data_IF_700201775659
#
_entry.id   IF_700201775659
#
_cell.length_a   1.000
_cell.length_b   1.000
_cell.length_c   1.000
_cell.angle_alpha   90.00
_cell.angle_beta   90.00
_cell.angle_gamma   90.00
#
_symmetry.space_group_name_H-M   'P 1'
#
loop_
_entity.id
_entity.type
_entity.pdbx_description
1 polymer ?
#
# COMPACT_ATOMS: atom_id res chain seq x y z
N UNK A 1 12.98 -8.55 15.15
CA UNK A 1 11.57 -8.85 15.11
C UNK A 1 10.81 -9.28 14.02
N UNK A 2 10.15 -10.29 13.17
CA UNK A 2 9.62 -10.51 12.22
C UNK A 2 8.26 -10.13 12.09
N UNK A 3 8.13 -9.81 10.79
CA UNK A 3 7.05 -8.96 10.23
C UNK A 3 6.27 -9.76 9.33
N UNK A 4 5.20 -10.45 10.07
CA UNK A 4 4.23 -11.42 9.44
C UNK A 4 3.22 -10.46 8.78
N UNK A 5 2.75 -10.58 7.95
CA UNK A 5 1.71 -10.37 6.81
C UNK A 5 0.35 -10.90 7.62
N UNK A 6 -0.31 -10.23 7.99
CA UNK A 6 -1.83 -10.63 8.92
C UNK A 6 -2.19 -11.51 7.71
N UNK A 7 -3.78 -12.11 7.69
CA UNK A 7 -4.67 -12.52 7.01
C UNK A 7 -5.48 -11.50 6.86
N UNK A 8 -6.03 -10.75 7.67
CA UNK A 8 -6.83 -9.78 8.12
C UNK A 8 -6.23 -8.25 8.44
N UNK A 9 -7.49 -7.61 8.27
CA UNK A 9 -6.94 -6.18 8.69
C UNK A 9 -7.18 -6.14 10.37
N UNK A 10 -6.23 -5.60 10.75
CA UNK A 10 -6.46 -5.48 11.97
C UNK A 10 -7.35 -4.20 12.84
N UNK A 11 -6.93 -3.36 12.03
CA UNK A 11 -7.54 -1.49 12.45
C UNK A 11 -8.35 -1.10 10.63
N UNK A 12 -9.71 -0.86 11.03
CA UNK A 12 -10.28 -0.40 10.11
C UNK A 12 -10.19 1.16 9.96
N UNK A 13 -9.74 1.51 8.91
CA UNK A 13 -9.38 3.37 8.87
C UNK A 13 -11.41 4.09 8.24
N UNK A 14 -11.23 3.10 6.92
CA UNK A 14 -12.80 3.05 6.23
C UNK A 14 -13.14 1.75 5.70
N UNK A 15 -15.11 1.76 5.97
CA UNK A 15 -15.62 0.68 5.23
C UNK A 15 -16.85 1.37 4.54
N UNK A 16 -17.18 1.24 3.72
CA UNK A 16 -18.30 1.45 2.88
C UNK A 16 -18.56 1.18 1.63
N UNK A 17 -19.82 1.80 0.49
CA UNK A 17 -19.74 1.42 -0.87
C UNK A 17 -18.72 2.49 -1.70
N UNK A 18 -18.31 2.09 -2.63
CA UNK A 18 -17.59 3.16 -3.59
C UNK A 18 -18.76 4.15 -4.52
N UNK A 19 -18.35 5.25 -4.26
CA UNK A 19 -19.32 5.74 -5.41
C UNK A 19 -18.59 6.58 -6.72
N UNK A 20 -19.43 6.69 -7.59
CA UNK A 20 -19.11 7.16 -8.68
C UNK A 20 -19.55 8.58 -8.63
N UNK A 21 -17.70 9.21 -9.48
CA UNK A 21 -18.09 10.66 -9.68
C UNK A 21 -19.62 11.45 -9.45
N UNK A 22 -19.74 12.45 -9.32
CA UNK A 22 -20.66 13.43 -9.13
C UNK A 22 -21.41 13.72 -10.73
N UNK A 23 -20.49 13.33 -11.31
CA UNK A 23 -20.89 13.31 -13.40
C UNK A 23 -21.21 12.90 -13.49
N UNK A 24 -20.98 11.45 -13.13
CA UNK A 24 -21.09 10.21 -13.78
C UNK A 24 -22.41 9.75 -14.05
N UNK A 25 -23.04 8.47 -15.05
CA UNK A 25 -24.16 7.80 -15.23
C UNK A 25 -24.31 6.89 -13.71
N UNK A 26 -25.59 7.25 -13.37
CA UNK A 26 -26.16 6.58 -12.41
C UNK A 26 -25.96 4.80 -11.87
N UNK A 27 -24.64 4.23 -11.48
CA UNK A 27 -24.54 2.93 -11.08
C UNK A 27 -25.55 2.60 -10.07
N UNK A 28 -26.02 1.04 -10.48
CA UNK A 28 -26.98 0.72 -9.57
C UNK A 28 -26.29 0.28 -7.77
N UNK A 29 -27.08 0.65 -6.98
CA UNK A 29 -26.27 0.23 -5.82
C UNK A 29 -25.71 -0.62 -5.79
N UNK A 30 -26.48 -1.80 -6.46
CA UNK A 30 -25.96 -3.59 -6.15
C UNK A 30 -24.81 -3.84 -6.97
N UNK A 31 -24.18 -2.61 -7.92
CA UNK A 31 -23.16 -2.67 -8.54
C UNK A 31 -21.91 -1.99 -8.18
N UNK A 32 -22.13 -1.64 -7.05
CA UNK A 32 -21.25 -0.64 -6.38
C UNK A 32 -20.82 -1.39 -5.11
N UNK A 33 -18.62 -1.88 -5.20
CA UNK A 33 -18.74 -2.73 -4.56
C UNK A 33 -18.18 -2.18 -3.13
N UNK A 34 -18.43 -2.77 -2.00
CA UNK A 34 -18.25 -2.28 -1.02
C UNK A 34 -16.67 -2.96 -0.70
N UNK A 35 -15.80 -1.72 0.02
CA UNK A 35 -14.63 -2.20 0.47
C UNK A 35 -14.91 -1.89 1.51
N UNK A 36 -13.37 -2.77 2.56
CA UNK A 36 -12.73 -1.97 3.73
C UNK A 36 -11.59 -1.34 3.20
N UNK A 37 -11.05 -0.43 4.02
CA UNK A 37 -9.76 0.43 3.66
C UNK A 37 -9.10 -0.14 5.26
N UNK A 38 -7.94 -0.71 5.56
CA UNK A 38 -7.42 -0.59 6.92
C UNK A 38 -6.52 0.56 7.16
N UNK A 39 -6.03 1.00 8.76
CA UNK A 39 -5.24 1.83 9.20
C UNK A 39 -4.40 1.65 8.16
N UNK A 40 -3.46 2.79 8.08
CA UNK A 40 -2.11 2.27 7.51
C UNK A 40 -1.04 2.02 8.68
N UNK A 41 -0.19 0.84 8.55
CA UNK A 41 1.01 0.92 9.61
C UNK A 41 2.33 1.19 9.68
N UNK A 42 2.47 1.48 10.65
CA UNK A 42 3.96 2.53 10.49
C UNK A 42 5.29 1.65 11.30
N UNK A 43 6.66 1.75 10.76
CA UNK A 43 7.68 0.82 11.69
C UNK A 43 8.98 1.83 11.15
N UNK A 44 9.64 2.28 12.03
CA UNK A 44 10.76 3.05 11.94
C UNK A 44 11.45 2.42 11.30
N UNK A 45 12.49 2.79 10.23
CA UNK A 45 12.98 1.58 9.60
C UNK A 45 14.58 1.33 10.01
N UNK A 46 15.19 2.69 11.27
CA UNK A 46 15.95 1.98 12.48
C UNK A 46 15.65 1.19 13.23
N UNK A 47 14.80 1.35 13.67
CA UNK A 47 13.88 -0.13 14.64
C UNK A 47 14.02 -0.91 13.74
N UNK A 48 13.60 -1.46 12.30
CA UNK A 48 13.54 -2.03 11.75
C UNK A 48 14.79 -2.77 11.35
N UNK A 49 15.80 -1.97 10.95
CA UNK A 49 16.96 -2.57 10.38
C UNK A 49 18.05 -2.95 11.55
N UNK A 50 17.88 -2.29 12.70
CA UNK A 50 19.34 -2.25 13.64
C UNK A 50 19.42 -3.76 13.90
N UNK A 51 20.68 -4.55 13.40
CA UNK A 51 21.33 -5.89 13.01
C UNK A 51 21.82 -6.00 14.25
N UNK A 52 22.55 -5.69 14.92
CA UNK A 52 23.25 -5.27 16.55
C UNK A 52 23.19 -4.18 17.07
N UNK A 53 22.84 -4.51 18.41
CA UNK A 53 22.77 -3.54 19.59
C UNK A 53 24.04 -2.78 19.09
N UNK A 54 23.73 -1.55 18.85
CA UNK A 54 24.82 -0.64 19.16
C UNK A 54 25.30 0.50 17.84
N UNK A 55 24.89 -0.16 16.76
CA UNK A 55 25.37 0.23 15.77
C UNK A 55 24.13 0.91 14.73
N UNK A 56 24.41 2.26 14.34
CA UNK A 56 23.28 3.26 13.95
C UNK A 56 23.43 2.77 12.47
N UNK A 57 22.17 2.52 11.77
CA UNK A 57 22.41 2.06 10.82
C UNK A 57 21.84 3.49 9.93
N UNK A 58 22.27 3.74 8.65
CA UNK A 58 22.75 4.85 7.87
C UNK A 58 21.93 4.40 6.48
N UNK A 59 20.91 5.52 6.45
CA UNK A 59 20.12 5.50 5.18
C UNK A 59 21.01 5.78 3.84
N UNK A 60 20.24 5.22 2.64
CA UNK A 60 21.10 5.43 1.39
C UNK A 60 21.59 6.97 1.13
N UNK A 61 20.29 7.89 1.31
CA UNK A 61 20.57 9.53 1.32
C UNK A 61 20.36 10.02 2.29
N UNK A 62 21.69 9.13 3.32
CA UNK A 62 22.42 10.65 4.38
C UNK A 62 21.26 10.68 5.75
N UNK A 63 20.84 11.60 6.19
CA UNK A 63 19.69 12.36 7.09
C UNK A 63 18.63 11.97 6.85
N UNK A 64 18.37 11.11 5.85
CA UNK A 64 16.72 11.21 5.77
C UNK A 64 15.95 10.39 6.81
N UNK A 65 14.65 10.42 7.44
CA UNK A 65 13.68 9.57 8.32
C UNK A 65 13.47 8.75 7.17
N UNK A 66 13.24 7.12 7.40
CA UNK A 66 12.53 6.26 7.00
C UNK A 66 11.15 5.50 7.69
N UNK A 67 10.68 5.32 7.13
CA UNK A 67 9.99 4.46 7.65
C UNK A 67 9.08 3.33 6.51
N UNK A 68 9.09 1.94 6.93
CA UNK A 68 8.05 1.07 6.80
C UNK A 68 6.77 1.76 6.61
N UNK A 69 5.78 1.44 5.56
CA UNK A 69 4.60 1.82 6.07
C UNK A 69 3.72 0.28 4.98
N UNK A 70 2.69 -0.57 5.63
CA UNK A 70 1.73 -1.01 5.58
C UNK A 70 0.40 -0.49 5.22
N UNK A 71 0.02 -0.85 3.96
CA UNK A 71 -1.57 -0.47 3.33
C UNK A 71 -2.51 -1.85 2.88
N UNK A 72 -3.71 -1.91 3.10
CA UNK A 72 -4.38 -2.75 3.25
C UNK A 72 -5.72 -2.37 3.03
N UNK A 73 -6.35 -3.24 1.76
CA UNK A 73 -7.88 -2.86 0.84
C UNK A 73 -8.47 -4.49 1.31
N UNK A 74 -9.84 -3.95 1.60
CA UNK A 74 -10.64 -5.71 1.24
C UNK A 74 -11.62 -5.62 -0.22
N UNK A 75 -11.37 -5.75 -1.28
CA UNK A 75 -12.96 -5.57 -1.79
C UNK A 75 -13.40 -6.63 -1.73
N UNK A 76 -15.03 -6.53 -1.73
CA UNK A 76 -16.17 -7.60 -2.09
C UNK A 76 -17.17 -7.38 -3.23
N UNK A 77 -17.50 -8.33 -4.04
CA UNK A 77 -17.50 -8.90 -5.20
C UNK A 77 -19.00 -8.05 -4.99
N UNK A 78 -19.51 -7.14 -5.98
CA UNK A 78 -20.63 -6.29 -6.24
C UNK A 78 -22.00 -8.03 -6.26
N UNK A 79 -23.12 -7.10 -5.50
CA UNK A 79 -23.89 -7.66 -5.46
C UNK A 79 -24.93 -8.13 -6.75
N UNK A 80 -25.04 -7.11 -7.89
CA UNK A 80 -25.68 -7.22 -9.36
C UNK A 80 -24.66 -7.94 -10.14
N UNK A 81 -24.67 -7.62 -11.51
CA UNK A 81 -23.99 -8.06 -12.65
C UNK A 81 -22.73 -7.56 -12.60
N UNK A 82 -22.18 -6.66 -12.20
CA UNK A 82 -21.19 -5.87 -12.55
C UNK A 82 -19.72 -6.94 -11.66
N UNK A 83 -18.64 -6.85 -12.73
CA UNK A 83 -17.20 -7.18 -12.31
C UNK A 83 -16.05 -6.15 -11.90
N UNK A 84 -15.46 -6.19 -10.97
CA UNK A 84 -14.36 -5.64 -10.85
C UNK A 84 -12.95 -6.01 -11.94
N UNK A 85 -12.75 -4.87 -12.15
CA UNK A 85 -11.62 -5.19 -13.49
C UNK A 85 -10.37 -4.72 -13.32
N UNK A 86 -10.27 -3.54 -12.33
CA UNK A 86 -9.01 -3.05 -11.48
C UNK A 86 -9.27 -2.30 -10.36
N UNK A 87 -8.24 -2.63 -9.30
CA UNK A 87 -8.48 -1.13 -8.72
C UNK A 87 -7.37 -0.85 -8.53
N UNK A 88 -6.94 0.73 -7.63
CA UNK A 88 -5.99 1.10 -7.55
C UNK A 88 -5.86 1.52 -6.50
N UNK A 89 -4.70 1.17 -5.60
CA UNK A 89 -4.40 1.94 -4.33
C UNK A 89 -3.17 3.03 -4.79
N UNK A 90 -3.66 4.21 -4.68
CA UNK A 90 -2.94 5.37 -4.85
C UNK A 90 -2.47 6.32 -3.52
N UNK A 91 -1.11 7.06 -2.95
CA UNK A 91 -0.46 7.39 -1.81
C UNK A 91 -0.88 8.85 -2.48
N UNK A 92 -0.67 9.88 -1.37
CA UNK A 92 -0.81 11.62 -2.13
C UNK A 92 0.54 11.85 -0.62
N UNK A 93 1.35 11.72 -0.85
CA UNK A 93 2.68 11.84 -0.04
C UNK A 93 2.56 13.75 0.01
N UNK A 94 3.31 13.95 1.37
CA UNK A 94 3.54 15.17 1.26
C UNK A 94 4.19 15.16 2.98
N UNK A 95 5.42 16.50 3.09
CA UNK A 95 6.06 16.48 4.38
C UNK A 95 5.08 16.92 5.17
N UNK A 96 4.99 16.25 6.73
CA UNK A 96 4.70 16.99 7.69
C UNK A 96 4.34 18.11 8.47
N UNK A 97 5.52 18.69 8.12
CA UNK A 97 5.83 20.03 8.04
C UNK A 97 5.43 21.05 7.09
N UNK A 98 4.96 22.20 6.83
CA UNK A 98 4.62 22.30 5.42
C UNK A 98 5.42 24.18 5.78
N UNK A 99 6.42 24.18 6.25
CA UNK A 99 7.17 25.05 6.06
C UNK A 99 8.21 24.91 4.72
N UNK A 100 8.29 26.33 4.50
CA UNK A 100 9.50 26.64 3.18
C UNK A 100 10.93 25.99 3.36
N UNK A 101 11.50 25.18 2.56
CA UNK A 101 12.45 24.11 2.90
C UNK A 101 12.20 22.97 3.48
N UNK A 102 11.01 22.73 3.67
CA UNK A 102 10.72 20.95 4.40
C UNK A 102 11.29 19.75 3.48
N UNK A 103 11.60 19.80 2.46
CA UNK A 103 11.62 19.04 1.17
C UNK A 103 10.58 18.45 0.81
N UNK A 104 11.11 17.21 0.23
CA UNK A 104 9.58 16.32 -0.09
C UNK A 104 9.86 15.16 0.34
N UNK A 105 8.36 14.80 0.76
CA UNK A 105 8.33 13.50 1.43
C UNK A 105 7.56 12.87 -0.24
N UNK A 106 8.59 11.07 -0.45
CA UNK A 106 8.27 10.43 -1.45
C UNK A 106 8.04 8.85 -1.11
N UNK A 107 7.97 8.04 -1.44
CA UNK A 107 8.24 6.42 -1.44
C UNK A 107 9.70 5.74 -1.91
N UNK A 108 10.60 5.68 -1.42
CA UNK A 108 11.99 5.03 -1.90
C UNK A 108 11.65 4.13 -2.46
N UNK A 109 10.85 2.65 -1.78
CA UNK A 109 10.44 1.38 -2.53
C UNK A 109 8.68 1.01 -2.06
N UNK A 110 8.52 0.06 -3.14
CA UNK A 110 7.20 -0.07 -3.07
C UNK A 110 7.89 -1.30 -2.86
N UNK A 111 6.41 -2.18 -2.63
CA UNK A 111 6.63 -3.78 -2.37
C UNK A 111 5.14 -4.06 -2.38
N UNK A 112 4.56 -5.16 -3.26
CA UNK A 112 4.87 -6.25 -4.46
C UNK A 112 5.41 -4.98 -5.24
N UNK A 113 6.28 -5.16 -6.08
CA UNK A 113 6.95 -4.60 -7.49
C UNK A 113 5.76 -4.94 -8.53
N UNK A 114 6.06 -6.46 -8.28
CA UNK A 114 5.30 -7.23 -9.67
C UNK A 114 4.75 -8.61 -9.28
N UNK A 115 3.31 -8.93 -9.23
CA UNK A 115 3.44 -9.89 -8.78
C UNK A 115 2.27 -10.79 -10.00
N UNK A 116 2.71 -11.79 -10.40
CA UNK A 116 1.81 -12.52 -11.58
C UNK A 116 1.28 -13.68 -10.84
N UNK A 117 0.16 -14.20 -11.86
CA UNK A 117 -0.43 -15.70 -11.53
C UNK A 117 0.16 -16.66 -10.77
N UNK A 118 1.35 -17.17 -11.39
CA UNK A 118 1.88 -17.82 -11.75
C UNK A 118 2.95 -18.39 -10.46
N UNK A 119 3.37 -16.97 -9.15
CA UNK A 119 3.50 -17.38 -8.26
C UNK A 119 3.21 -17.50 -6.86
N UNK A 120 3.34 -19.22 -6.90
CA UNK A 120 2.40 -20.02 -5.78
C UNK A 120 3.53 -20.49 -4.71
N UNK A 121 3.45 -19.59 -3.29
CA UNK A 121 4.63 -20.18 -2.52
C UNK A 121 4.24 -18.72 -1.34
N UNK A 122 5.08 -19.15 -0.35
CA UNK A 122 5.63 -18.14 1.07
C UNK A 122 6.35 -17.15 0.11
N UNK A 123 6.49 -16.02 -0.07
CA UNK A 123 7.02 -15.15 -0.48
C UNK A 123 7.70 -14.04 0.84
N UNK A 124 9.12 -14.15 1.10
CA UNK A 124 9.96 -13.54 2.09
C UNK A 124 10.42 -12.42 1.21
N UNK A 125 9.95 -11.32 1.83
CA UNK A 125 10.43 -10.07 1.43
C UNK A 125 11.63 -9.81 2.64
N UNK A 126 12.55 -9.33 2.21
CA UNK A 126 13.70 -8.85 3.00
C UNK A 126 13.62 -7.09 2.69
N UNK A 127 13.58 -6.46 3.94
CA UNK A 127 14.08 -5.09 3.65
C UNK A 127 15.21 -4.79 4.09
N UNK A 128 16.19 -4.70 2.86
CA UNK A 128 17.88 -4.96 2.62
C UNK A 128 18.29 -3.33 3.30
N UNK A 129 19.65 -3.40 3.45
CA UNK A 129 20.33 -2.07 3.79
C UNK A 129 20.24 -0.50 2.99
N UNK A 130 20.30 -1.47 1.54
CA UNK A 130 19.88 -0.40 0.69
C UNK A 130 18.10 0.28 0.69
N UNK A 131 17.49 -0.42 1.65
CA UNK A 131 16.10 -0.08 1.47
C UNK A 131 15.10 -0.57 0.33
N UNK A 132 15.65 -1.38 -0.27
CA UNK A 132 14.93 -2.18 -1.21
C UNK A 132 14.21 -3.03 -1.02
N UNK A 133 12.60 -3.76 -1.14
CA UNK A 133 12.50 -4.74 -0.49
C UNK A 133 12.17 -5.65 -1.13
N UNK A 134 12.75 -6.86 -1.39
CA UNK A 134 13.38 -7.63 -2.48
C UNK A 134 12.75 -9.11 -2.13
N UNK A 135 11.54 -9.60 -3.05
CA UNK A 135 11.28 -11.40 -2.88
C UNK A 135 12.77 -12.26 -2.71
N UNK A 136 12.73 -13.09 -1.74
CA UNK A 136 13.80 -14.32 -1.33
C UNK A 136 12.92 -15.57 -1.22
N UNK A 137 13.55 -16.85 -1.92
CA UNK A 137 12.83 -17.76 -1.91
C UNK A 137 13.60 -18.39 0.14
N UNK A 138 14.27 -18.87 0.40
CA UNK A 138 15.21 -18.97 1.61
C UNK A 138 15.60 -18.07 2.19
N UNK A 139 15.37 -17.21 3.73
CA UNK A 139 16.56 -16.37 3.79
C UNK A 139 17.64 -17.41 4.60
N UNK A 140 18.81 -17.19 3.99
CA UNK A 140 20.11 -17.58 4.65
C UNK A 140 20.23 -16.79 5.86
N UNK A 141 20.67 -18.19 6.31
CA UNK A 141 20.95 -18.06 7.82
C UNK A 141 22.29 -16.94 8.15
N UNK A 142 22.31 -14.90 8.22
CA UNK A 142 23.27 -14.21 8.18
C UNK A 142 23.16 -12.98 7.40
N UNK A 143 22.15 -13.10 6.60
CA UNK A 143 21.43 -11.56 5.81
C UNK A 143 21.19 -10.51 6.54
N UNK A 144 21.58 -9.69 6.61
CA UNK A 144 20.81 -8.47 7.66
C UNK A 144 19.84 -8.55 6.75
N UNK A 145 18.57 -8.37 7.50
CA UNK A 145 16.86 -7.96 6.81
C UNK A 145 15.77 -8.42 7.75
N UNK A 146 14.88 -7.62 7.41
CA UNK A 146 13.85 -8.34 8.01
C UNK A 146 13.09 -9.20 6.92
N UNK A 147 12.34 -10.49 7.68
CA UNK A 147 11.80 -10.97 6.73
C UNK A 147 10.18 -10.57 6.99
N UNK A 148 9.37 -10.35 5.62
CA UNK A 148 7.95 -10.44 5.82
C UNK A 148 7.24 -11.47 4.29
N UNK A 149 6.82 -12.71 5.11
CA UNK A 149 6.03 -13.42 4.45
C UNK A 149 4.45 -13.22 4.18
N UNK A 150 4.47 -14.24 2.82
CA UNK A 150 3.08 -14.00 2.41
C UNK A 150 2.36 -15.19 1.97
N UNK A 151 1.21 -15.17 2.21
CA UNK A 151 0.17 -16.45 1.81
C UNK A 151 -0.73 -16.25 1.29
N UNK A 152 -0.76 -16.14 -0.52
CA UNK A 152 -1.89 -16.08 -1.31
C UNK A 152 -1.27 -15.93 -2.82
N UNK A 153 -2.50 -16.55 -3.64
CA UNK A 153 -2.32 -16.99 -4.83
C UNK A 153 -3.38 -15.24 -4.98
N UNK A 154 -2.04 -14.20 -6.07
CA UNK A 154 -2.87 -13.08 -6.00
C UNK A 154 -3.52 -12.87 -7.40
N UNK A 155 -4.20 -11.36 -7.44
CA UNK A 155 -4.38 -11.13 -8.45
C UNK A 155 -3.09 -10.51 -9.35
N UNK A 156 -2.73 -10.16 -10.39
CA UNK A 156 -1.86 -9.18 -10.78
C UNK A 156 -1.22 -7.83 -9.65
N UNK A 157 -0.53 -7.86 -9.43
CA UNK A 157 -0.23 -6.34 -8.60
C UNK A 157 1.02 -5.93 -9.30
N UNK A 158 1.26 -4.59 -9.88
CA UNK A 158 2.38 -4.15 -10.08
C UNK A 158 2.18 -2.64 -9.65
N UNK A 159 3.20 -2.09 -9.00
CA UNK A 159 3.76 -0.51 -8.33
C UNK A 159 4.60 0.20 -9.55
N UNK A 160 3.96 1.46 -9.27
CA UNK A 160 4.46 2.87 -9.58
C UNK A 160 4.71 3.73 -9.13
N UNK A 161 5.60 4.40 -9.25
CA UNK A 161 6.26 5.97 -8.90
C UNK A 161 7.09 5.38 -7.20
N UNK A 162 7.91 4.82 -7.22
CA UNK A 162 9.18 4.16 -6.57
C UNK A 162 10.10 5.66 -6.94
N UNK A 163 10.14 6.54 -5.98
CA UNK A 163 11.00 7.53 -5.86
C UNK A 163 10.08 8.96 -5.97
N UNK A 164 8.25 8.55 -6.04
CA UNK A 164 7.78 9.42 -5.97
C UNK A 164 7.10 9.54 -5.18
N UNK A 165 6.11 11.41 -4.92
CA UNK A 165 5.45 11.97 -3.60
C UNK A 165 3.69 11.37 -4.49
N UNK A 166 3.63 10.43 -5.20
CA UNK A 166 1.84 10.09 -6.01
C UNK A 166 2.32 8.49 -6.26
N UNK A 167 2.76 7.43 -5.27
CA UNK A 167 3.42 5.96 -5.85
C UNK A 167 1.87 5.84 -5.62
N UNK A 168 1.56 4.58 -6.33
CA UNK A 168 0.60 3.72 -6.24
C UNK A 168 0.68 2.16 -6.74
N UNK A 169 -0.13 1.19 -6.48
CA UNK A 169 -0.25 -0.07 -6.77
C UNK A 169 -1.49 -0.67 -7.86
N UNK A 170 -1.74 -0.89 -9.05
CA UNK A 170 -2.53 -1.50 -10.06
C UNK A 170 -2.59 -2.63 -9.16
N UNK A 171 -4.38 -3.11 -9.65
CA UNK A 171 -4.38 -4.67 -9.34
C UNK A 171 -5.57 -4.94 -10.00
N UNK A 172 -5.60 -6.40 -11.06
CA UNK A 172 -5.94 -6.27 -12.16
C UNK A 172 -6.28 -8.21 -11.85
N UNK A 173 -7.47 -8.38 -12.33
CA UNK A 173 -7.95 -9.77 -12.05
C UNK A 173 -7.39 -10.59 -12.89
N UNK A 174 -7.18 -11.64 -12.43
CA UNK A 174 -6.87 -13.26 -13.28
C UNK A 174 -7.40 -13.87 -13.24
N UNK A 175 -7.64 -14.74 -14.75
CA UNK A 175 -8.66 -15.64 -15.39
C UNK A 175 -9.39 -16.71 -14.12
N UNK A 176 -7.96 -17.02 -13.46
CA UNK A 176 -8.56 -17.88 -12.28
C UNK A 176 -8.46 -17.59 -10.93
N UNK A 177 -8.41 -16.06 -10.81
CA UNK A 177 -8.37 -15.17 -9.44
C UNK A 177 -9.13 -13.91 -9.67
N UNK A 178 -10.50 -13.93 -9.34
CA UNK A 178 -11.10 -12.28 -9.47
C UNK A 178 -10.36 -11.44 -8.23
N UNK A 179 -11.03 -10.57 -8.73
CA UNK A 179 -10.19 -9.18 -7.85
C UNK A 179 -11.03 -8.61 -6.75
N UNK A 180 -10.75 -9.89 -6.00
CA UNK A 180 -11.26 -10.42 -4.27
C UNK A 180 -10.78 -10.43 -3.39
N UNK A 181 -11.07 -9.94 -1.93
CA UNK A 181 -10.60 -10.26 -0.49
C UNK A 181 -9.24 -9.26 -0.31
N UNK A 182 -8.73 -9.22 0.73
CA UNK A 182 -8.02 -8.61 1.24
C UNK A 182 -6.59 -8.61 0.33
N UNK A 183 -5.81 -7.39 0.22
CA UNK A 183 -4.86 -7.07 -0.64
C UNK A 183 -3.56 -6.33 0.58
N UNK A 184 -2.54 -6.36 0.82
CA UNK A 184 -1.54 -5.80 1.61
C UNK A 184 -0.49 -5.80 0.65
N UNK A 185 -0.17 -4.11 0.60
CA UNK A 185 0.82 -3.61 0.41
C UNK A 185 1.59 -2.53 0.89
N UNK A 186 2.63 -2.82 0.33
CA UNK A 186 4.05 -2.02 1.74
C UNK A 186 4.86 -0.52 0.91
N UNK A 187 5.50 0.50 1.86
CA UNK A 187 6.02 1.15 0.98
C UNK A 187 7.20 1.62 2.11
N UNK A 188 8.56 1.79 1.72
CA UNK A 188 9.52 2.62 2.50
C UNK A 188 9.39 3.95 2.35
N UNK A 189 8.71 4.61 3.16
CA UNK A 189 8.28 6.42 2.70
C UNK A 189 9.88 7.29 3.39
N UNK A 190 10.10 8.22 2.81
CA UNK A 190 10.95 8.69 3.06
C UNK A 190 11.08 10.46 3.27
N UNK A 191 11.67 11.13 3.95
CA UNK A 191 11.15 12.38 4.42
C UNK A 191 12.71 12.89 5.13
N UNK A 192 13.28 14.10 4.38
CA UNK A 192 14.68 14.71 5.15
C UNK A 192 14.17 15.44 6.80
N UNK A 193 14.81 15.38 7.39
CA UNK A 193 14.75 15.73 8.89
C UNK A 193 13.90 16.92 9.01
N UNK A 194 13.93 18.02 8.13
CA UNK A 194 13.43 19.31 8.32
C UNK A 194 11.40 19.22 7.95
N UNK A 195 11.11 17.72 7.49
CA UNK A 195 9.82 17.38 6.97
C UNK A 195 9.33 16.79 8.17
N UNK A 196 9.49 16.64 9.65
CA UNK A 196 9.24 16.39 10.74
C UNK A 196 8.40 14.91 10.49
N UNK A 197 8.51 14.08 9.01
CA UNK A 197 7.94 13.36 8.82
C UNK A 197 6.91 13.32 7.79
N UNK A 198 6.49 12.02 7.52
CA UNK A 198 5.23 11.86 5.95
C UNK A 198 4.04 12.54 6.64
N UNK A 199 2.77 12.89 5.84
CA UNK A 199 1.86 12.46 6.39
C UNK A 199 1.42 12.63 4.38
N UNK A 200 0.10 12.43 4.75
CA UNK A 200 -0.53 11.38 3.27
C UNK A 200 -1.93 10.85 3.66
N UNK A 201 -2.56 10.81 2.04
CA UNK A 201 -3.77 10.23 1.66
C UNK A 201 -3.63 8.99 1.08
N UNK A 202 -4.67 8.35 1.31
CA UNK A 202 -5.05 6.91 0.63
C UNK A 202 -6.21 6.75 0.01
N UNK A 203 -6.15 7.00 -1.33
CA UNK A 203 -7.25 6.70 -2.59
C UNK A 203 -7.19 5.40 -2.93
N UNK A 204 -8.71 4.66 -2.94
CA UNK A 204 -8.94 3.66 -3.49
C UNK A 204 -9.67 3.90 -4.58
N UNK A 205 -9.55 3.87 -6.11
CA UNK A 205 -10.03 3.68 -7.05
C UNK A 205 -10.68 2.01 -7.99
N UNK A 206 -11.24 2.17 -7.86
CA UNK A 206 -11.68 0.54 -8.45
C UNK A 206 -12.86 1.09 -9.74
N UNK A 207 -12.34 0.00 -10.71
CA UNK A 207 -12.51 0.00 -11.84
C UNK A 207 -13.68 -1.25 -12.04
N UNK A 208 -15.16 -0.74 -11.94
CA UNK A 208 -16.24 -2.64 -12.36
C UNK A 208 -16.80 -1.94 -13.89
N UNK A 209 -16.84 -2.74 -14.44
CA UNK A 209 -17.21 -3.38 -15.85
C UNK A 209 -18.87 -3.84 -15.17
N UNK A 210 -19.83 -2.97 -15.81
CA UNK A 210 -21.10 -2.76 -16.15
C UNK A 210 -21.53 -3.33 -17.90
N UNK A 211 -22.92 -3.15 -17.58
CA UNK A 211 -24.08 -3.12 -18.80
C UNK A 211 -23.66 -1.62 -19.81
N UNK A 212 -22.75 -0.98 -19.07
CA UNK A 212 -23.46 0.22 -20.47
C UNK A 212 -21.79 0.43 -20.32
N UNK A 213 -20.33 0.09 -19.92
CA UNK A 213 -19.14 0.12 -19.78
C UNK A 213 -18.68 0.07 -18.38
N UNK A 214 -17.18 0.39 -18.81
CA UNK A 214 -16.19 0.55 -17.31
C UNK A 214 -16.64 1.85 -16.52
N UNK A 215 -16.86 1.79 -15.35
CA UNK A 215 -17.11 3.19 -14.39
C UNK A 215 -16.20 2.86 -13.40
N UNK A 216 -15.37 3.86 -12.69
CA UNK A 216 -14.84 4.28 -11.81
C UNK A 216 -14.97 4.71 -10.77
N UNK A 217 -14.90 3.74 -9.30
CA UNK A 217 -15.24 4.46 -8.46
C UNK A 217 -14.61 4.70 -6.96
N UNK A 218 -14.60 5.57 -6.41
CA UNK A 218 -13.61 6.16 -5.13
C UNK A 218 -14.18 6.03 -4.06
N UNK A 219 -13.93 6.55 -2.76
CA UNK A 219 -14.35 6.36 -1.45
C UNK A 219 -15.29 7.81 -1.67
N UNK A 220 -16.37 8.27 -0.97
CA UNK A 220 -16.81 8.96 -0.86
C UNK A 220 -16.05 10.39 -0.46
N UNK A 221 -16.25 12.02 0.00
CA UNK A 221 -15.82 12.98 0.37
C UNK A 221 -15.60 12.96 1.79
N UNK A 222 -16.41 12.55 1.81
CA UNK A 222 -16.79 12.25 4.01
C UNK A 222 -16.03 11.07 4.45
N UNK A 223 -15.08 10.13 3.63
CA UNK A 223 -14.08 8.99 3.75
C UNK A 223 -12.50 9.95 3.86
N UNK A 224 -12.43 10.90 3.41
CA UNK A 224 -10.84 11.37 3.19
C UNK A 224 -10.16 11.63 4.53
N UNK A 225 -10.78 12.56 5.26
CA UNK A 225 -10.21 12.27 6.36
C UNK A 225 -10.03 10.79 7.28
N UNK A 226 -10.41 10.26 7.23
CA UNK A 226 -10.31 8.79 7.80
C UNK A 226 -9.13 7.95 6.82
N UNK A 227 -9.03 8.41 5.74
CA UNK A 227 -8.01 7.83 4.58
C UNK A 227 -6.79 8.40 4.78
N UNK A 228 -6.48 9.49 5.57
CA UNK A 228 -5.34 10.79 5.97
C UNK A 228 -4.19 9.89 6.62
N UNK A 229 -3.39 9.92 6.93
CA UNK A 229 -1.85 9.07 7.71
C UNK A 229 -1.06 10.18 7.71
N UNK A 230 -0.38 10.21 9.03
CA UNK A 230 1.05 10.60 9.31
C UNK A 230 1.21 9.48 10.27
N UNK A 231 3.28 9.62 9.71
CA UNK A 231 4.19 8.93 10.61
C UNK A 231 3.92 8.85 11.76
N UNK A 232 4.99 8.09 12.90
CA UNK A 232 5.15 8.60 14.09
C UNK A 232 6.38 9.59 14.52
N UNK A 233 6.44 10.44 14.93
CA UNK A 233 7.97 10.64 15.08
C UNK A 233 8.99 9.66 14.47
N UNK A 234 10.40 10.08 14.45
CA UNK A 234 11.26 9.24 13.92
C UNK A 234 12.38 8.83 15.27
#
# INVERSE_FOLDING_TARGET
>A
MDITTPSEIGEVAWQGTLEAPPNMLKISPSDRPVVTIGKAEFWSVPDALSPVVGQAWIGPLGNHHYWLARFACTLHRPRGSSTITEARTQLYLRPQESQAGAGSAYAHSLFPERLEAEETGEISALLNPQLTIEAVGEVSVGQVGRKISYRKVFPVIQSFGAGESKPYWEFRPHAARPLEGTQFVYAVLAAPPEAGGVRGNIELIVTVQTEVGPIRLGAPDEAREALSFKTPAP
#
